data_IF_050717943071
#
_entry.id   IF_050717943071
#
_cell.length_a   1.000
_cell.length_b   1.000
_cell.length_c   1.000
_cell.angle_alpha   90.00
_cell.angle_beta   90.00
_cell.angle_gamma   90.00
#
_symmetry.space_group_name_H-M   'P 1'
#
loop_
_entity.id
_entity.type
_entity.pdbx_description
1 polymer ?
#
# COMPACT_ATOMS: atom_id res chain seq x y z
N UNK A 1 -10.81 61.55 48.27
CA UNK A 1 -9.52 60.10 47.97
C UNK A 1 -10.00 59.96 46.49
N UNK A 2 -8.91 59.75 45.58
CA UNK A 2 -9.77 59.03 44.25
C UNK A 2 -11.00 59.56 43.24
N UNK A 3 -10.39 59.96 42.24
CA UNK A 3 -10.78 60.94 41.05
C UNK A 3 -11.66 59.72 40.10
N UNK A 4 -12.75 60.64 39.91
CA UNK A 4 -13.52 60.03 38.06
C UNK A 4 -12.07 60.12 37.14
N UNK A 5 -12.72 58.95 36.33
CA UNK A 5 -12.68 59.28 34.56
C UNK A 5 -13.04 58.48 33.93
N UNK A 6 -13.85 58.45 32.95
CA UNK A 6 -14.76 57.84 32.25
C UNK A 6 -13.83 57.63 30.65
N UNK A 7 -13.43 56.98 30.19
CA UNK A 7 -12.19 56.72 29.33
C UNK A 7 -12.89 56.18 27.88
N UNK A 8 -12.78 56.90 26.60
CA UNK A 8 -13.90 56.59 25.45
C UNK A 8 -13.02 55.77 24.37
N UNK A 9 -13.27 55.37 23.61
CA UNK A 9 -13.52 54.75 22.27
C UNK A 9 -11.92 54.92 21.19
N UNK A 10 -11.96 53.62 20.85
CA UNK A 10 -11.10 53.60 19.61
C UNK A 10 -10.33 54.60 18.81
N UNK A 11 -9.23 54.75 18.43
CA UNK A 11 -8.74 54.97 17.35
C UNK A 11 -7.20 54.41 16.82
N UNK A 12 -7.20 53.35 15.60
CA UNK A 12 -5.91 53.09 14.66
C UNK A 12 -5.43 54.26 14.07
N UNK A 13 -4.27 53.99 14.25
CA UNK A 13 -2.96 54.69 13.76
C UNK A 13 -2.45 53.87 12.39
N UNK A 14 -3.46 54.66 10.96
CA UNK A 14 -2.96 53.81 9.76
C UNK A 14 -1.50 55.13 9.34
N UNK A 15 -0.61 54.52 8.58
CA UNK A 15 0.64 54.97 7.82
C UNK A 15 1.58 55.55 8.07
N UNK A 16 2.88 54.93 8.20
CA UNK A 16 4.19 55.54 7.37
C UNK A 16 5.67 54.54 7.44
N UNK A 17 5.36 53.56 6.22
CA UNK A 17 6.34 53.56 5.39
C UNK A 17 8.10 54.19 5.51
N UNK A 18 8.43 53.42 5.69
CA UNK A 18 10.05 53.39 5.40
C UNK A 18 10.75 51.67 4.36
N UNK A 19 10.49 51.87 2.96
CA UNK A 19 11.19 50.84 2.00
C UNK A 19 12.46 51.29 1.67
N UNK A 20 13.33 50.17 2.45
CA UNK A 20 14.71 50.55 1.27
C UNK A 20 15.27 48.81 1.34
N UNK A 21 15.35 48.00 0.04
CA UNK A 21 16.13 46.71 -0.46
C UNK A 21 15.93 45.67 0.43
N UNK A 22 14.93 44.78 0.20
CA UNK A 22 15.08 43.17 0.29
C UNK A 22 15.67 42.94 -1.47
N UNK A 23 16.41 42.71 -2.00
CA UNK A 23 17.31 42.13 -3.23
C UNK A 23 17.24 40.59 -3.00
N UNK A 24 16.75 40.25 -5.11
CA UNK A 24 15.62 39.45 -5.68
C UNK A 24 17.10 38.14 -5.94
N UNK A 25 16.55 36.81 -5.84
CA UNK A 25 17.57 35.72 -6.30
C UNK A 25 18.44 35.23 -5.65
N UNK A 26 18.01 34.46 -4.74
CA UNK A 26 18.92 33.28 -4.50
C UNK A 26 18.59 31.65 -5.08
N UNK A 27 18.88 31.45 -5.95
CA UNK A 27 18.56 30.22 -6.61
C UNK A 27 19.41 29.15 -5.42
N UNK A 28 18.69 28.33 -4.59
CA UNK A 28 19.16 27.06 -3.85
C UNK A 28 19.19 26.04 -4.81
N UNK A 29 20.40 26.47 -5.97
CA UNK A 29 21.56 25.24 -5.91
C UNK A 29 21.16 24.32 -4.86
N UNK A 30 20.26 23.16 -4.46
CA UNK A 30 20.47 22.28 -3.34
C UNK A 30 21.82 21.93 -3.89
N UNK A 31 23.26 22.02 -3.03
CA UNK A 31 24.05 21.69 -2.90
C UNK A 31 24.07 19.74 -3.56
N UNK A 32 24.65 19.28 -4.35
CA UNK A 32 24.72 18.47 -4.13
C UNK A 32 25.16 17.71 -2.97
N UNK A 33 24.22 17.25 -2.44
CA UNK A 33 25.16 16.73 -1.14
C UNK A 33 26.52 15.58 -1.26
N UNK A 34 27.46 15.74 -0.95
CA UNK A 34 28.06 15.10 -1.36
C UNK A 34 28.13 13.80 -0.33
N UNK A 35 28.33 12.61 -1.77
CA UNK A 35 27.86 11.36 -1.69
C UNK A 35 28.84 11.38 -0.76
N UNK A 36 28.02 10.09 0.52
CA UNK A 36 28.79 10.19 1.75
C UNK A 36 30.31 9.28 1.30
N UNK A 37 31.79 9.51 1.70
CA UNK A 37 32.98 9.05 1.14
C UNK A 37 32.64 7.18 1.37
N UNK A 38 32.69 6.70 0.42
CA UNK A 38 33.16 4.79 0.84
C UNK A 38 32.97 4.37 2.05
N UNK A 39 32.11 3.89 2.87
CA UNK A 39 31.99 4.01 4.19
C UNK A 39 32.87 2.86 4.55
N UNK A 40 33.71 3.43 5.70
CA UNK A 40 34.60 2.25 6.40
C UNK A 40 34.32 1.14 6.62
N UNK A 41 35.27 -0.18 6.50
CA UNK A 41 34.47 -1.42 6.74
C UNK A 41 34.17 -2.13 8.19
N UNK A 42 32.92 -1.96 8.58
CA UNK A 42 32.09 -2.20 9.82
C UNK A 42 31.33 -0.95 10.02
N UNK A 43 30.61 -0.18 9.47
CA UNK A 43 29.74 0.79 9.48
C UNK A 43 28.06 -0.56 9.45
N UNK A 44 27.50 -0.27 10.34
CA UNK A 44 26.10 -1.22 10.11
C UNK A 44 25.10 -0.01 9.15
N UNK A 45 24.98 0.53 7.97
CA UNK A 45 24.09 0.41 7.35
C UNK A 45 23.03 0.30 8.10
N UNK A 46 21.65 1.28 8.05
CA UNK A 46 20.31 0.54 8.97
C UNK A 46 19.65 0.06 7.82
N UNK A 47 19.37 -1.27 7.87
CA UNK A 47 18.87 -2.10 6.44
C UNK A 47 17.54 -1.33 6.55
N UNK A 48 17.62 -0.29 5.40
CA UNK A 48 16.02 0.06 5.06
C UNK A 48 15.18 -0.89 4.49
N UNK A 49 14.00 -0.32 4.83
CA UNK A 49 13.13 -1.51 3.39
C UNK A 49 12.65 -0.94 2.01
N UNK A 50 12.68 -2.25 1.77
CA UNK A 50 11.68 -1.86 -0.13
C UNK A 50 10.59 -1.09 0.10
N UNK A 51 10.78 -0.48 -1.41
CA UNK A 51 9.90 1.13 -1.65
C UNK A 51 8.52 0.80 -1.54
N UNK A 52 8.09 -0.74 -1.58
CA UNK A 52 6.87 -0.47 -0.79
C UNK A 52 6.20 -1.57 0.51
N UNK A 53 7.57 -2.15 0.76
CA UNK A 53 7.22 -2.50 2.42
C UNK A 53 6.24 -1.66 3.02
N UNK A 54 5.82 -2.43 3.74
CA UNK A 54 4.77 -1.66 5.40
C UNK A 54 5.68 -2.78 6.46
N UNK A 55 5.37 -1.91 7.54
CA UNK A 55 5.72 -2.53 9.02
C UNK A 55 4.45 -3.07 9.36
N UNK A 56 4.57 -4.42 10.16
CA UNK A 56 3.36 -5.48 10.16
C UNK A 56 2.82 -5.20 11.28
N UNK A 57 1.27 -4.94 11.64
CA UNK A 57 0.82 -4.31 12.76
C UNK A 57 -0.12 -4.90 12.89
N UNK A 58 -0.57 -5.20 14.29
CA UNK A 58 -2.34 -5.97 14.56
C UNK A 58 -3.09 -4.82 14.39
N UNK A 59 -4.78 -4.85 13.94
CA UNK A 59 -5.78 -4.61 13.96
C UNK A 59 -6.06 -4.26 15.40
N UNK A 60 -6.20 -3.05 15.72
CA UNK A 60 -7.11 -2.51 17.28
C UNK A 60 -8.70 -3.00 17.02
N UNK A 61 -9.46 -3.18 16.09
CA UNK A 61 -11.00 -3.77 15.93
C UNK A 61 -11.14 -4.10 14.63
N UNK A 62 -12.35 -4.54 14.09
CA UNK A 62 -13.09 -5.25 13.45
C UNK A 62 -12.99 -4.02 11.97
N UNK A 63 -13.53 -3.10 12.47
CA UNK A 63 -13.12 -1.82 11.45
C UNK A 63 -11.98 -1.67 11.68
N UNK A 64 -11.04 -1.27 11.50
CA UNK A 64 -9.65 -0.83 11.29
C UNK A 64 -9.08 -2.27 10.04
N UNK A 65 -9.17 -3.18 10.64
CA UNK A 65 -8.69 -3.95 9.95
C UNK A 65 -9.70 -4.13 8.46
N UNK A 66 -11.02 -3.97 8.42
CA UNK A 66 -11.98 -3.64 6.91
C UNK A 66 -11.27 -2.70 6.46
N UNK A 67 -10.88 -1.38 7.29
CA UNK A 67 -10.25 -0.24 6.08
C UNK A 67 -9.19 -0.73 5.53
N UNK A 68 -8.62 -1.24 6.72
CA UNK A 68 -6.97 -2.28 5.69
C UNK A 68 -7.11 -3.11 4.25
N UNK A 69 -8.49 -3.84 4.90
CA UNK A 69 -8.33 -5.20 3.61
C UNK A 69 -9.19 -4.04 2.14
N UNK A 70 -9.89 -2.96 2.68
CA UNK A 70 -10.38 -1.99 1.43
C UNK A 70 -8.80 -1.56 0.67
N UNK A 71 -8.41 -0.76 1.80
CA UNK A 71 -7.47 -0.58 1.14
C UNK A 71 -6.09 -1.16 0.31
N UNK A 72 -6.37 -2.73 0.56
CA UNK A 72 -5.12 -3.69 0.15
C UNK A 72 -6.25 -3.78 -1.39
N UNK A 73 -7.00 -4.46 -1.17
CA UNK A 73 -7.92 -4.30 -2.48
C UNK A 73 -7.76 -3.59 -3.56
N UNK A 74 -8.08 -1.64 -3.32
CA UNK A 74 -8.04 -0.96 -4.10
C UNK A 74 -6.68 -1.05 -4.72
N UNK A 75 -5.71 -1.29 -3.27
CA UNK A 75 -4.17 -1.45 -4.38
C UNK A 75 -3.93 -1.98 -5.68
N UNK A 76 -4.50 -3.39 -5.09
CA UNK A 76 -4.76 -4.11 -6.26
C UNK A 76 -5.34 -4.29 -7.72
N UNK A 77 -6.46 -3.97 -8.00
CA UNK A 77 -7.10 -3.35 -8.49
C UNK A 77 -6.00 -2.10 -9.35
N UNK A 78 -6.04 -1.29 -8.45
CA UNK A 78 -4.91 -0.41 -9.69
C UNK A 78 -4.08 -0.91 -9.93
N UNK A 79 -3.40 -1.54 -9.75
CA UNK A 79 -1.62 -2.15 -10.20
C UNK A 79 -1.99 -3.56 -11.07
N UNK A 80 -3.22 -3.65 -11.31
CA UNK A 80 -3.85 -5.12 -12.14
C UNK A 80 -3.13 -4.55 -13.76
N UNK A 81 -3.20 -3.69 -14.16
CA UNK A 81 -2.47 -3.15 -15.65
C UNK A 81 -0.96 -3.09 -15.66
N UNK A 82 -0.76 -2.34 -14.75
CA UNK A 82 0.85 -2.58 -14.93
C UNK A 82 1.40 -4.10 -14.11
N UNK A 83 0.79 -5.22 -13.55
CA UNK A 83 1.21 -6.42 -13.38
C UNK A 83 1.21 -6.99 -14.84
N UNK A 84 -0.22 -6.71 -15.80
CA UNK A 84 0.31 -7.27 -17.01
C UNK A 84 0.95 -7.01 -17.95
N UNK A 85 1.87 -5.49 -17.57
CA UNK A 85 2.54 -5.00 -18.47
C UNK A 85 3.82 -5.67 -18.08
N UNK A 86 4.30 -5.76 -16.38
CA UNK A 86 5.51 -6.18 -16.09
C UNK A 86 5.46 -7.47 -16.38
N UNK A 87 4.96 -8.72 -16.36
CA UNK A 87 4.68 -9.88 -16.83
C UNK A 87 4.58 -10.57 -18.12
N UNK A 88 4.45 -9.31 -18.86
CA UNK A 88 3.53 -9.77 -20.57
C UNK A 88 2.59 -10.58 -20.24
N UNK A 89 1.78 -10.78 -19.85
CA UNK A 89 0.67 -12.07 -19.10
C UNK A 89 -0.17 -12.17 -20.83
N UNK A 90 -0.46 -13.13 -21.66
CA UNK A 90 -1.25 -13.00 -22.69
C UNK A 90 -3.30 -13.09 -22.14
N UNK A 91 -3.63 -12.61 -21.02
CA UNK A 91 -4.36 -11.93 -20.92
C UNK A 91 -4.83 -10.41 -20.14
N UNK A 92 -6.49 -10.10 -20.31
CA UNK A 92 -6.43 -8.92 -20.03
C UNK A 92 -6.45 -8.72 -18.94
N UNK A 93 -6.21 -7.29 -18.03
CA UNK A 93 -6.46 -6.82 -16.80
C UNK A 93 -7.64 -7.09 -16.13
N UNK A 94 -8.75 -7.47 -16.92
CA UNK A 94 -10.08 -7.47 -16.48
C UNK A 94 -10.04 -8.37 -15.50
N UNK A 95 -9.33 -10.10 -16.17
CA UNK A 95 -8.89 -11.19 -15.38
C UNK A 95 -8.14 -11.53 -14.36
N UNK A 96 -7.42 -10.41 -14.59
CA UNK A 96 -6.53 -10.28 -13.03
C UNK A 96 -7.55 -9.62 -12.38
N UNK A 97 -8.17 -8.94 -12.50
CA UNK A 97 -8.99 -8.29 -11.13
C UNK A 97 -10.38 -8.83 -10.59
N UNK A 98 -10.81 -9.96 -11.58
CA UNK A 98 -11.95 -10.80 -11.35
C UNK A 98 -11.39 -11.73 -10.34
N UNK A 99 -10.13 -12.24 -10.77
CA UNK A 99 -9.31 -13.03 -9.81
C UNK A 99 -8.74 -12.42 -8.50
N UNK A 100 -8.33 -11.73 -8.39
CA UNK A 100 -8.30 -10.90 -7.39
C UNK A 100 -9.10 -10.84 -6.20
N UNK A 101 -10.32 -10.61 -7.00
CA UNK A 101 -12.06 -10.81 -6.67
C UNK A 101 -12.31 -11.82 -5.57
N UNK A 102 -11.93 -13.07 -6.41
CA UNK A 102 -12.15 -14.18 -5.97
C UNK A 102 -11.57 -14.53 -4.82
N UNK A 103 -10.28 -14.52 -5.23
CA UNK A 103 -9.28 -14.53 -3.57
C UNK A 103 -9.96 -14.18 -2.09
N UNK A 104 -10.20 -12.36 -2.61
CA UNK A 104 -11.10 -11.84 -1.63
C UNK A 104 -11.92 -12.56 -0.80
N UNK A 105 -12.60 -12.95 -1.77
CA UNK A 105 -13.91 -13.71 -1.83
C UNK A 105 -14.26 -14.89 -0.52
N UNK A 106 -12.55 -15.86 -1.02
CA UNK A 106 -12.41 -17.05 -0.32
C UNK A 106 -12.38 -17.09 1.47
N UNK A 107 -12.05 -15.61 1.78
CA UNK A 107 -11.89 -15.33 2.77
C UNK A 107 -13.21 -14.51 3.48
N UNK A 108 -14.01 -14.09 3.20
CA UNK A 108 -15.32 -13.23 3.08
C UNK A 108 -15.68 -13.65 4.71
N UNK A 109 -15.96 -14.85 4.83
CA UNK A 109 -16.67 -15.08 5.91
C UNK A 109 -15.90 -15.75 7.30
N UNK A 110 -14.05 -15.38 7.50
CA UNK A 110 -13.12 -14.93 8.36
C UNK A 110 -13.70 -14.02 9.69
N UNK A 111 -14.06 -14.42 11.28
CA UNK A 111 -14.03 -13.55 11.77
C UNK A 111 -13.34 -13.52 13.09
N UNK A 112 -12.38 -14.26 12.92
CA UNK A 112 -11.05 -13.99 13.61
C UNK A 112 -10.45 -12.86 13.72
N UNK A 113 -9.92 -12.12 14.46
CA UNK A 113 -9.05 -10.54 14.13
C UNK A 113 -7.59 -10.96 14.03
N UNK A 114 -7.16 -11.68 14.61
CA UNK A 114 -5.87 -12.56 14.52
C UNK A 114 -5.74 -13.04 12.90
N UNK A 115 -6.54 -14.29 12.35
CA UNK A 115 -6.75 -14.47 11.22
C UNK A 115 -6.62 -13.88 10.38
N UNK A 116 -7.72 -12.52 10.55
CA UNK A 116 -7.60 -11.50 8.96
C UNK A 116 -6.46 -10.67 9.38
N UNK A 117 -5.76 -10.41 10.06
CA UNK A 117 -4.33 -9.40 10.30
C UNK A 117 -3.32 -10.78 9.27
N UNK A 118 -3.21 -11.76 9.88
CA UNK A 118 -2.25 -12.75 8.85
C UNK A 118 -2.81 -12.62 7.31
N UNK A 119 -3.86 -12.71 6.99
CA UNK A 119 -4.35 -12.63 5.31
C UNK A 119 -3.83 -11.53 5.14
N UNK A 120 -4.13 -9.80 5.73
CA UNK A 120 -3.73 -8.72 5.13
C UNK A 120 -2.16 -9.06 5.04
N UNK A 121 -1.35 -9.28 6.04
CA UNK A 121 -0.30 -9.46 6.20
C UNK A 121 0.28 -10.00 4.46
N UNK A 122 0.12 -11.30 4.59
CA UNK A 122 0.00 -12.00 3.30
C UNK A 122 -0.31 -11.65 2.12
N UNK A 123 -1.51 -10.50 2.19
CA UNK A 123 -1.88 -9.88 0.53
C UNK A 123 -1.34 -8.88 0.31
N UNK A 124 -0.41 -8.16 1.90
CA UNK A 124 0.49 -7.34 1.36
C UNK A 124 1.91 -7.31 0.59
N UNK A 125 2.71 -8.74 1.30
CA UNK A 125 3.70 -9.43 0.60
C UNK A 125 3.40 -9.97 -0.61
N UNK A 126 2.19 -9.87 -1.26
CA UNK A 126 2.09 -10.66 -2.35
C UNK A 126 2.20 -10.11 -3.35
N UNK A 127 1.51 -8.60 -3.31
CA UNK A 127 1.55 -7.55 -3.75
C UNK A 127 3.17 -6.77 -4.12
N UNK A 128 3.85 -7.08 -3.14
CA UNK A 128 5.00 -6.48 -3.00
C UNK A 128 6.09 -7.37 -3.67
N UNK A 129 5.87 -8.43 -3.96
CA UNK A 129 6.97 -9.28 -4.69
C UNK A 129 6.06 -9.35 -5.59
N UNK A 130 4.82 -9.04 -5.96
CA UNK A 130 4.66 -9.16 -7.63
C UNK A 130 5.10 -7.71 -8.41
N UNK A 131 5.20 -6.91 -7.57
CA UNK A 131 5.35 -5.52 -8.32
C UNK A 131 7.24 -5.25 -8.24
N UNK A 132 7.74 -6.11 -7.38
CA UNK A 132 9.09 -6.15 -7.11
C UNK A 132 9.87 -6.81 -7.87
N UNK A 133 9.00 -7.91 -9.19
CA UNK A 133 9.02 -8.76 -9.64
C UNK A 133 10.55 -9.82 -9.50
N UNK A 134 10.09 -10.07 -7.87
CA UNK A 134 10.38 -11.44 -7.10
C UNK A 134 10.09 -12.51 -7.52
N UNK A 135 8.78 -12.50 -8.11
CA UNK A 135 8.23 -13.90 -8.70
C UNK A 135 8.21 -13.85 -10.15
N UNK A 136 7.99 -15.11 -10.68
CA UNK A 136 7.82 -14.90 -12.00
C UNK A 136 6.82 -15.37 -12.78
N UNK A 137 6.02 -15.52 -14.14
CA UNK A 137 4.91 -15.62 -14.77
C UNK A 137 4.15 -16.95 -14.13
N UNK A 138 5.36 -18.22 -13.75
CA UNK A 138 4.82 -19.04 -13.17
C UNK A 138 4.05 -19.12 -12.28
N UNK A 139 4.40 -18.36 -11.17
CA UNK A 139 3.21 -17.97 -9.83
C UNK A 139 1.76 -17.28 -9.96
N UNK A 140 2.19 -16.12 -11.18
CA UNK A 140 1.16 -15.54 -11.32
C UNK A 140 0.06 -16.40 -11.90
N UNK A 141 0.49 -16.96 -13.03
CA UNK A 141 -0.67 -18.46 -13.80
C UNK A 141 -1.15 -19.15 -12.67
N UNK A 142 -0.18 -19.92 -11.77
CA UNK A 142 -0.95 -20.85 -10.94
C UNK A 142 -2.12 -20.30 -10.44
N UNK A 143 -2.41 -19.15 -10.46
CA UNK A 143 -3.34 -17.93 -9.50
C UNK A 143 -4.74 -19.21 -10.57
N UNK A 144 -4.47 -18.63 -12.05
CA UNK A 144 -5.95 -18.74 -13.14
C UNK A 144 -5.79 -20.44 -13.96
N UNK A 145 -4.30 -21.35 -12.91
CA UNK A 145 -4.64 -22.72 -13.18
C UNK A 145 -5.72 -23.11 -12.53
N UNK A 146 -7.28 -23.50 -13.18
CA UNK A 146 -7.91 -24.32 -12.24
C UNK A 146 -7.99 -25.38 -11.41
N UNK A 147 -6.68 -25.58 -11.03
CA UNK A 147 -6.10 -26.20 -9.83
C UNK A 147 -6.37 -25.76 -7.92
N UNK A 148 -7.12 -25.04 -8.13
CA UNK A 148 -7.44 -25.11 -6.80
C UNK A 148 -8.06 -26.47 -6.06
N UNK A 149 -7.19 -27.67 -5.48
CA UNK A 149 -7.65 -28.38 -4.94
C UNK A 149 -8.81 -29.08 -4.68
N UNK A 150 -9.99 -28.81 -5.76
CA UNK A 150 -11.16 -29.13 -5.53
C UNK A 150 -12.07 -29.53 -6.93
N UNK A 151 -11.76 -28.77 -7.95
CA UNK A 151 -12.71 -29.04 -9.18
C UNK A 151 -11.74 -29.96 -9.90
N UNK A 152 -11.37 -31.15 -9.61
CA UNK A 152 -12.08 -32.05 -10.14
C UNK A 152 -13.64 -31.79 -9.80
N UNK A 153 -14.50 -31.77 -10.36
CA UNK A 153 -15.74 -31.88 -10.72
C UNK A 153 -16.12 -32.51 -10.16
N UNK A 154 -16.54 -33.16 -8.75
CA UNK A 154 -16.49 -34.34 -7.94
C UNK A 154 -17.87 -35.19 -8.65
N UNK A 155 -17.44 -36.10 -9.93
CA UNK A 155 -18.22 -36.16 -10.74
C UNK A 155 -19.53 -36.89 -9.87
N UNK A 156 -20.58 -37.31 -10.85
CA UNK A 156 -21.65 -37.94 -9.92
C UNK A 156 -20.47 -39.13 -9.28
N UNK A 157 -21.24 -39.78 -7.78
CA UNK A 157 -20.39 -40.76 -6.95
C UNK A 157 -19.94 -41.80 -8.05
N UNK A 158 -20.43 -42.01 -9.00
CA UNK A 158 -20.46 -43.15 -10.28
C UNK A 158 -19.57 -43.08 -10.97
N UNK A 159 -18.38 -41.54 -11.12
CA UNK A 159 -17.49 -41.18 -11.75
C UNK A 159 -16.30 -41.51 -11.04
N UNK A 160 -16.60 -41.12 -9.90
CA UNK A 160 -15.65 -41.75 -8.47
C UNK A 160 -15.46 -43.15 -8.54
N UNK A 161 -16.46 -43.68 -8.16
CA UNK A 161 -16.61 -45.25 -7.92
C UNK A 161 -15.72 -45.69 -9.43
N UNK A 162 -15.82 -45.47 -10.46
CA UNK A 162 -15.32 -46.03 -11.76
C UNK A 162 -13.90 -45.56 -12.14
N UNK A 163 -13.68 -44.82 -11.23
CA UNK A 163 -11.99 -44.13 -11.37
C UNK A 163 -11.45 -44.44 -10.48
N UNK A 164 -11.46 -45.18 -9.36
CA UNK A 164 -11.20 -45.96 -8.34
C UNK A 164 -10.96 -44.84 -7.30
N UNK A 165 -11.19 -43.75 -6.86
CA UNK A 165 -10.67 -42.72 -6.28
C UNK A 165 -12.19 -42.16 -5.19
#
# INVERSE_FOLDING_TARGET
MLAALRTPAVTRPVLARLAHSVPAGSHRVAALAEAPAMPEPGYETPSHGSALAVYSRASADKHDARKRAMMLYRQWLKNAEHIVQLYYLDMPAHAIRQRVRAEFEKHRYVEDLGTIDVLLWKGHLELQETLNLWKQTTHIMRYFENREFGDQKKGAFLDKFLAGR
#
